data_IF_127987649584
#
_entry.id   IF_127987649584
#
_cell.length_a   1.000
_cell.length_b   1.000
_cell.length_c   1.000
_cell.angle_alpha   90.00
_cell.angle_beta   90.00
_cell.angle_gamma   90.00
#
_symmetry.space_group_name_H-M   'P 1'
#
loop_
_entity.id
_entity.type
_entity.pdbx_description
1 polymer ?
#
# COMPACT_ATOMS: atom_id res chain seq x y z
N UNK A 1 -17.33 -19.80 75.38
CA UNK A 1 -17.76 -18.31 75.22
C UNK A 1 -18.63 -17.62 76.29
N UNK A 2 -17.64 -16.76 76.64
CA UNK A 2 -17.84 -15.34 75.98
C UNK A 2 -16.34 -14.74 76.41
N UNK A 3 -16.00 -13.82 76.00
CA UNK A 3 -14.64 -12.75 75.87
C UNK A 3 -14.50 -11.95 77.13
N UNK A 4 -13.41 -11.54 77.70
CA UNK A 4 -12.96 -10.63 78.35
C UNK A 4 -12.12 -9.46 77.40
N UNK A 5 -12.60 -8.47 78.09
CA UNK A 5 -12.10 -6.79 77.44
C UNK A 5 -11.23 -6.63 78.85
N UNK A 6 -10.22 -6.15 78.94
CA UNK A 6 -9.23 -5.59 79.58
C UNK A 6 -8.90 -4.28 78.99
N UNK A 7 -9.01 -3.16 79.84
CA UNK A 7 -8.61 -1.88 79.46
C UNK A 7 -7.89 -1.47 80.56
N UNK A 8 -6.89 -1.10 80.38
CA UNK A 8 -6.14 -0.44 81.49
C UNK A 8 -5.18 0.65 81.18
N UNK A 9 -5.47 1.77 82.11
CA UNK A 9 -5.64 2.93 81.30
C UNK A 9 -4.26 3.92 82.39
N UNK A 10 -3.65 4.88 81.82
CA UNK A 10 -2.55 5.78 82.33
C UNK A 10 -1.27 5.70 82.59
N UNK A 11 -0.22 6.47 83.04
CA UNK A 11 0.24 7.74 82.84
C UNK A 11 1.62 8.11 82.92
N UNK A 12 1.99 8.91 82.04
CA UNK A 12 2.69 10.13 82.49
C UNK A 12 4.16 10.26 82.38
N UNK A 13 5.02 11.34 81.51
CA UNK A 13 6.44 11.66 81.27
C UNK A 13 7.17 12.71 82.59
N UNK A 14 8.06 13.17 82.70
CA UNK A 14 9.09 13.30 81.57
C UNK A 14 10.68 13.11 82.40
N UNK A 15 11.46 13.25 81.54
CA UNK A 15 12.62 14.32 81.81
C UNK A 15 13.63 14.37 80.55
N UNK A 16 14.62 15.25 80.26
CA UNK A 16 15.67 15.75 79.38
C UNK A 16 16.59 15.36 79.26
N UNK A 17 16.90 14.97 78.25
CA UNK A 17 18.63 14.80 78.06
C UNK A 17 18.75 15.40 76.66
N UNK A 18 19.42 16.49 76.32
CA UNK A 18 20.30 16.95 75.02
C UNK A 18 21.46 16.43 74.34
N UNK A 19 21.30 16.08 73.42
CA UNK A 19 22.65 15.01 72.53
C UNK A 19 22.38 15.49 71.21
N UNK A 20 22.91 16.29 70.37
CA UNK A 20 24.08 16.60 69.11
C UNK A 20 23.31 15.93 67.79
N UNK A 21 22.99 16.41 66.58
CA UNK A 21 23.08 16.28 65.36
C UNK A 21 23.86 15.45 64.76
N UNK A 22 23.94 14.72 63.89
CA UNK A 22 24.86 14.31 62.75
C UNK A 22 24.29 13.79 61.73
N UNK A 23 24.14 14.51 60.93
CA UNK A 23 23.59 13.91 59.57
C UNK A 23 24.12 13.03 58.42
N UNK A 24 24.58 11.70 58.07
CA UNK A 24 24.67 10.95 57.21
C UNK A 24 23.62 10.45 56.20
N UNK A 25 23.99 11.66 55.46
CA UNK A 25 23.55 11.34 54.31
C UNK A 25 24.21 10.57 53.41
N UNK A 26 24.36 9.35 53.76
CA UNK A 26 24.61 8.09 52.91
C UNK A 26 24.04 8.35 51.02
N UNK A 27 24.43 8.84 50.20
CA UNK A 27 24.01 8.67 48.93
C UNK A 27 24.45 7.74 48.38
N UNK A 28 24.28 6.33 48.74
CA UNK A 28 24.50 5.34 47.40
C UNK A 28 23.70 5.38 45.98
N UNK A 29 24.93 6.57 45.42
CA UNK A 29 24.53 6.44 44.05
C UNK A 29 24.52 5.15 42.88
N UNK A 30 23.52 4.54 43.44
CA UNK A 30 23.34 3.67 42.57
C UNK A 30 23.45 3.89 40.75
N UNK A 31 24.72 3.43 40.21
CA UNK A 31 24.65 3.64 39.01
C UNK A 31 23.86 2.63 37.99
N UNK A 32 22.96 2.93 38.18
CA UNK A 32 21.63 1.52 37.07
C UNK A 32 22.40 1.52 35.82
N UNK A 33 23.81 1.48 35.53
CA UNK A 33 23.68 1.08 34.10
C UNK A 33 22.63 0.29 33.10
N UNK A 34 22.00 1.20 32.15
CA UNK A 34 21.03 0.94 31.66
C UNK A 34 21.33 -0.19 30.26
N UNK A 35 21.44 -1.47 30.83
CA UNK A 35 21.80 -2.08 29.41
C UNK A 35 20.73 -2.37 28.55
N UNK A 36 20.68 -1.53 27.72
CA UNK A 36 20.07 -1.53 26.55
C UNK A 36 20.47 -2.98 25.92
N UNK A 37 20.00 -3.45 25.55
CA UNK A 37 19.69 -4.84 25.13
C UNK A 37 19.17 -4.62 23.87
N UNK A 38 19.95 -4.33 22.81
CA UNK A 38 20.03 -4.35 21.35
C UNK A 38 19.17 -5.86 20.62
N UNK A 39 18.45 -6.43 21.07
CA UNK A 39 17.43 -7.86 20.51
C UNK A 39 17.78 -7.07 19.08
N UNK A 40 18.46 -7.88 18.37
CA UNK A 40 18.71 -8.23 16.65
C UNK A 40 17.34 -9.24 16.91
N UNK A 41 16.15 -8.76 16.96
CA UNK A 41 15.53 -9.90 15.87
C UNK A 41 15.44 -9.73 14.69
N UNK A 42 15.74 -11.16 14.12
CA UNK A 42 15.62 -11.43 12.85
C UNK A 42 14.74 -10.59 11.77
N UNK A 43 14.72 -10.29 11.07
CA UNK A 43 14.01 -10.13 10.01
C UNK A 43 13.01 -10.68 9.28
N UNK A 44 11.74 -10.39 9.51
CA UNK A 44 10.65 -11.62 9.12
C UNK A 44 10.80 -11.90 7.69
N UNK A 45 10.71 -12.79 6.86
CA UNK A 45 9.90 -12.84 5.25
C UNK A 45 8.92 -12.88 5.33
N UNK A 46 8.45 -12.14 4.17
CA UNK A 46 6.91 -12.11 3.70
C UNK A 46 7.17 -13.41 2.59
N UNK A 47 6.43 -14.46 2.84
CA UNK A 47 6.46 -15.78 2.05
C UNK A 47 5.70 -15.96 1.16
N UNK A 48 4.28 -14.97 1.33
CA UNK A 48 2.86 -15.55 0.27
C UNK A 48 2.15 -14.00 0.75
N UNK A 49 1.95 -13.61 -0.70
CA UNK A 49 0.40 -12.61 -0.55
C UNK A 49 -0.42 -13.30 -1.78
N UNK A 50 -1.78 -13.34 -1.18
CA UNK A 50 -2.79 -13.52 -2.84
C UNK A 50 -4.11 -12.37 -2.24
N UNK A 51 -4.71 -12.04 -3.13
CA UNK A 51 -5.89 -10.90 -3.03
C UNK A 51 -6.66 -11.69 -4.11
N UNK A 52 -7.84 -12.09 -3.37
CA UNK A 52 -9.36 -12.26 -3.54
C UNK A 52 -10.11 -11.48 -4.06
N UNK A 53 -10.27 -10.88 -5.45
CA UNK A 53 -11.06 -9.83 -5.86
C UNK A 53 -12.69 -10.07 -5.49
N UNK A 54 -13.23 -11.49 -5.39
CA UNK A 54 -14.79 -11.36 -4.90
C UNK A 54 -14.87 -11.23 -3.56
N UNK A 55 -14.12 -11.30 -2.63
CA UNK A 55 -14.45 -11.26 -1.17
C UNK A 55 -13.40 -9.68 -0.83
N UNK A 56 -12.79 -9.55 -1.59
CA UNK A 56 -11.79 -8.13 -1.32
C UNK A 56 -10.76 -8.40 -0.19
N UNK A 57 -10.67 -9.55 -0.53
CA UNK A 57 -9.50 -10.05 0.96
C UNK A 57 -7.85 -9.81 0.47
N UNK A 58 -7.33 -9.96 1.19
CA UNK A 58 -5.77 -10.14 0.85
C UNK A 58 -5.39 -11.15 2.18
N UNK A 59 -4.81 -11.83 2.04
CA UNK A 59 -4.05 -12.92 2.60
C UNK A 59 -2.75 -12.67 2.48
N UNK A 60 -2.24 -12.97 3.68
CA UNK A 60 -0.42 -12.62 3.99
C UNK A 60 -0.22 -13.59 4.85
N UNK A 61 1.05 -14.34 4.31
CA UNK A 61 1.86 -14.63 4.95
C UNK A 61 3.28 -14.62 5.44
N UNK A 62 3.43 -14.44 6.50
CA UNK A 62 4.86 -14.03 6.83
C UNK A 62 5.44 -14.64 8.39
N UNK A 63 6.53 -14.48 8.37
CA UNK A 63 7.48 -15.30 9.12
C UNK A 63 7.17 -15.08 10.71
N UNK A 64 6.99 -15.88 12.14
CA UNK A 64 6.18 -15.07 13.04
C UNK A 64 6.67 -13.65 13.53
N UNK A 65 5.96 -13.04 14.47
CA UNK A 65 7.04 -11.54 15.16
C UNK A 65 7.29 -10.83 14.68
N UNK A 66 5.89 -10.82 13.30
CA UNK A 66 5.18 -9.35 12.76
C UNK A 66 3.86 -9.14 13.00
N UNK A 67 3.72 -8.21 12.94
CA UNK A 67 1.83 -7.55 13.23
C UNK A 67 1.84 -6.50 12.11
N UNK A 68 1.01 -6.54 10.51
CA UNK A 68 1.07 -5.08 10.03
C UNK A 68 0.39 -4.33 10.39
N UNK A 69 0.70 -3.22 9.67
CA UNK A 69 0.02 -1.86 9.96
C UNK A 69 -0.60 -1.15 9.00
N UNK A 70 -1.82 -0.96 9.07
CA UNK A 70 -2.73 -0.57 7.73
C UNK A 70 -2.53 1.11 7.41
N UNK A 71 -2.98 2.40 6.71
CA UNK A 71 -3.77 2.79 6.53
C UNK A 71 -4.14 3.61 5.12
N UNK A 72 -5.28 4.16 5.13
CA UNK A 72 -5.74 4.85 3.72
C UNK A 72 -4.77 6.17 2.98
N UNK A 73 -4.69 6.14 1.43
CA UNK A 73 -4.39 7.54 1.25
C UNK A 73 -5.27 7.67 -0.04
N UNK A 74 -6.10 9.45 0.05
CA UNK A 74 -6.58 9.81 -0.92
C UNK A 74 -5.41 9.91 -2.29
N UNK A 75 -6.55 10.12 -2.98
CA UNK A 75 -6.05 10.89 -4.65
C UNK A 75 -4.59 9.98 -5.21
N UNK A 76 -5.28 8.82 -5.64
CA UNK A 76 -6.18 7.80 -5.97
C UNK A 76 -6.19 7.23 -4.29
N UNK A 77 -7.32 6.63 -4.07
CA UNK A 77 -7.43 6.05 -2.71
C UNK A 77 -6.90 4.84 -2.83
N UNK A 78 -5.96 4.66 -1.82
CA UNK A 78 -5.17 3.53 -1.81
C UNK A 78 -4.72 2.95 -0.22
N UNK A 79 -5.28 1.46 -0.11
CA UNK A 79 -4.74 0.61 1.16
C UNK A 79 -3.37 0.29 1.05
N UNK A 80 -2.36 0.93 2.36
CA UNK A 80 -1.01 0.73 2.62
C UNK A 80 -1.31 -0.40 3.45
N UNK A 81 -0.25 -1.15 3.14
CA UNK A 81 -0.17 -2.37 4.47
C UNK A 81 1.24 -2.60 4.45
N UNK A 82 1.49 -2.25 5.45
CA UNK A 82 3.16 -1.94 6.38
C UNK A 82 3.49 -3.14 6.98
N UNK A 83 4.22 -4.28 6.40
CA UNK A 83 5.30 -5.49 7.35
C UNK A 83 6.41 -4.62 7.78
N UNK A 84 6.29 -4.19 9.03
CA UNK A 84 7.43 -4.01 10.32
C UNK A 84 8.33 -5.28 10.15
N UNK A 85 9.86 -4.93 10.53
CA UNK A 85 10.49 -6.11 10.46
C UNK A 85 11.04 -7.27 9.56
N UNK A 86 10.59 -6.98 8.42
CA UNK A 86 10.31 -7.65 7.04
C UNK A 86 10.74 -7.30 6.01
N UNK A 87 11.57 -8.46 5.75
CA UNK A 87 12.43 -8.56 4.11
C UNK A 87 11.31 -8.86 3.27
N UNK A 88 11.16 -8.59 1.85
CA UNK A 88 10.32 -8.97 0.61
C UNK A 88 11.10 -10.41 0.59
N UNK A 89 10.22 -11.41 0.10
CA UNK A 89 10.71 -12.74 0.19
C UNK A 89 10.57 -12.64 -1.18
N UNK A 90 10.72 -14.30 -2.09
CA UNK A 90 10.69 -14.74 -3.47
C UNK A 90 9.08 -14.23 -3.68
N UNK A 91 8.11 -13.80 -3.56
CA UNK A 91 6.82 -13.31 -4.30
C UNK A 91 6.55 -12.71 -5.29
N UNK A 92 5.47 -12.29 -5.86
CA UNK A 92 5.17 -11.68 -7.32
C UNK A 92 5.16 -10.20 -6.58
N UNK A 93 5.87 -9.35 -7.02
CA UNK A 93 5.65 -7.95 -6.60
C UNK A 93 4.45 -6.68 -7.27
N UNK A 94 3.95 -7.29 -8.27
CA UNK A 94 2.69 -6.98 -8.59
C UNK A 94 1.50 -7.94 -9.32
N UNK A 95 0.23 -8.18 -9.50
CA UNK A 95 -0.91 -8.26 -9.63
C UNK A 95 -1.88 -7.45 -10.18
N UNK A 96 -2.57 -7.28 -11.38
CA UNK A 96 -3.39 -6.80 -11.65
C UNK A 96 -5.11 -7.28 -11.50
N UNK A 97 -6.23 -7.18 -11.22
CA UNK A 97 -7.28 -7.95 -10.83
C UNK A 97 -8.40 -6.67 -11.29
N UNK A 98 -9.85 -7.94 -11.97
CA UNK A 98 -10.66 -7.11 -12.24
C UNK A 98 -12.06 -6.81 -10.68
N UNK A 99 -12.13 -5.58 -10.47
CA UNK A 99 -12.91 -5.42 -9.32
C UNK A 99 -12.30 -4.20 -8.87
N UNK A 100 -12.73 -3.96 -7.58
CA UNK A 100 -12.93 -2.63 -7.11
C UNK A 100 -11.43 -2.29 -6.17
N UNK A 101 -10.26 -3.41 -6.26
CA UNK A 101 -8.42 -3.09 -6.36
C UNK A 101 -8.50 -3.70 -7.77
N UNK A 102 -7.59 -2.81 -8.24
CA UNK A 102 -7.24 -2.77 -9.90
C UNK A 102 -6.07 -3.56 -10.06
N UNK A 103 -5.30 -3.24 -8.59
CA UNK A 103 -3.92 -3.70 -8.41
C UNK A 103 -3.29 -3.67 -7.33
N UNK A 104 -2.33 -4.82 -6.79
CA UNK A 104 -1.58 -4.59 -5.39
C UNK A 104 -0.21 -5.04 -6.16
N UNK A 105 0.33 -4.18 -5.68
CA UNK A 105 1.54 -3.92 -5.17
C UNK A 105 2.43 -4.52 -3.93
N UNK A 106 3.63 -4.84 -4.01
CA UNK A 106 4.51 -5.48 -3.01
C UNK A 106 5.78 -4.89 -3.01
N UNK A 107 6.38 -4.55 -2.58
CA UNK A 107 7.86 -3.84 -2.44
C UNK A 107 8.26 -3.29 -1.08
N UNK A 108 9.78 -3.90 -1.13
CA UNK A 108 10.51 -3.47 -0.16
C UNK A 108 10.73 -1.99 0.04
N UNK A 109 9.76 -1.47 1.03
CA UNK A 109 9.79 0.55 1.19
C UNK A 109 10.79 0.86 2.10
N UNK A 110 11.54 0.26 2.71
CA UNK A 110 12.74 0.62 3.73
C UNK A 110 14.11 -0.45 3.74
N UNK A 111 14.58 -0.23 4.10
CA UNK A 111 15.60 -1.92 4.44
C UNK A 111 14.70 -2.92 6.08
N UNK A 112 14.10 -2.24 6.57
CA UNK A 112 13.10 -3.19 7.78
C UNK A 112 11.72 -2.68 7.36
N UNK A 113 11.01 -2.63 6.21
CA UNK A 113 9.70 -2.47 5.90
C UNK A 113 9.31 -3.10 4.36
N UNK A 114 8.75 -4.17 4.22
CA UNK A 114 8.08 -4.84 3.35
C UNK A 114 6.15 -3.77 3.54
N UNK A 115 6.16 -3.61 2.26
CA UNK A 115 4.84 -2.47 2.23
C UNK A 115 4.00 -3.56 0.66
N UNK A 116 2.85 -3.69 1.00
CA UNK A 116 1.81 -4.14 0.07
C UNK A 116 0.87 -2.50 -0.14
N UNK A 117 0.44 -2.48 -1.31
CA UNK A 117 -0.36 -1.51 -1.49
C UNK A 117 -1.68 -1.89 -2.65
N UNK A 118 -2.82 -1.73 -2.24
CA UNK A 118 -3.91 -1.98 -2.71
C UNK A 118 -4.56 -0.53 -3.31
N UNK A 119 -4.05 -0.05 -4.85
CA UNK A 119 -4.83 0.83 -5.76
C UNK A 119 -6.49 0.53 -5.96
N UNK A 120 -6.94 0.99 -6.22
CA UNK A 120 -8.58 1.32 -6.02
C UNK A 120 -8.81 2.04 -6.96
N UNK A 121 -9.84 1.76 -8.11
CA UNK A 121 -10.29 2.60 -9.26
C UNK A 121 -10.91 3.87 -8.44
N UNK A 122 -10.49 4.64 -9.07
CA UNK A 122 -11.28 6.37 -8.56
C UNK A 122 -12.32 6.84 -9.38
N UNK A 123 -13.18 5.57 -9.24
CA UNK A 123 -14.64 5.65 -9.44
C UNK A 123 -15.40 6.38 -8.19
N UNK A 124 -16.30 7.15 -8.23
CA UNK A 124 -16.56 7.81 -7.10
C UNK A 124 -17.59 7.20 -6.01
N UNK A 125 -17.92 5.80 -6.35
CA UNK A 125 -19.33 5.49 -5.57
C UNK A 125 -18.95 4.77 -4.51
N UNK A 126 -17.81 4.89 -3.58
CA UNK A 126 -17.77 3.77 -2.72
C UNK A 126 -16.82 4.32 -2.01
N UNK A 127 -16.63 3.91 -0.69
CA UNK A 127 -16.01 4.95 0.31
C UNK A 127 -15.52 3.28 1.38
N UNK A 128 -14.35 3.07 1.72
CA UNK A 128 -13.76 2.32 2.60
C UNK A 128 -14.19 2.70 4.30
N UNK A 129 -15.24 2.15 4.96
CA UNK A 129 -15.62 2.50 5.92
C UNK A 129 -14.82 1.99 7.18
N UNK A 130 -14.38 0.54 7.18
CA UNK A 130 -13.30 0.07 7.89
C UNK A 130 -12.41 -0.55 7.79
N UNK A 131 -11.28 -1.19 7.76
CA UNK A 131 -10.57 -2.21 7.88
C UNK A 131 -10.79 -3.67 8.92
N UNK A 132 -11.38 -4.77 8.38
CA UNK A 132 -10.68 -5.59 9.15
C UNK A 132 -9.56 -6.02 9.42
N UNK A 133 -8.47 -6.39 9.94
CA UNK A 133 -7.20 -6.99 10.33
C UNK A 133 -7.97 -8.49 11.15
N UNK A 134 -7.40 -9.87 10.86
CA UNK A 134 -7.63 -10.36 11.85
C UNK A 134 -5.80 -11.78 11.60
N UNK A 135 -5.38 -12.58 12.16
CA UNK A 135 -5.02 -13.23 12.80
C UNK A 135 -5.70 -14.49 12.60
N UNK A 136 -5.55 -15.27 11.45
CA UNK A 136 -6.06 -16.39 11.18
C UNK A 136 -5.61 -17.56 11.57
N UNK A 137 -4.09 -18.32 11.27
CA UNK A 137 -3.54 -19.34 11.97
C UNK A 137 -1.87 -18.87 12.71
N UNK A 138 -1.33 -19.46 13.32
CA UNK A 138 0.17 -19.12 13.39
C UNK A 138 0.52 -20.61 13.90
N UNK A 139 1.39 -21.27 12.51
CA UNK A 139 2.05 -22.14 12.49
C UNK A 139 3.30 -22.22 13.22
N UNK A 140 4.44 -22.90 13.52
CA UNK A 140 5.13 -22.80 14.42
C UNK A 140 6.25 -21.99 13.49
N UNK A 141 6.28 -21.44 12.70
CA UNK A 141 7.42 -20.37 11.89
C UNK A 141 6.43 -19.52 11.38
N UNK A 142 5.64 -19.63 11.08
CA UNK A 142 4.77 -18.22 10.39
C UNK A 142 3.06 -18.17 10.70
N UNK A 143 2.67 -16.94 10.61
CA UNK A 143 1.68 -16.09 10.73
C UNK A 143 0.88 -15.51 9.27
N UNK A 144 -0.66 -16.26 9.30
CA UNK A 144 -1.13 -15.85 8.41
C UNK A 144 -2.44 -14.59 9.26
N UNK A 145 -2.15 -13.65 8.02
CA UNK A 145 -2.78 -12.33 8.53
C UNK A 145 -3.96 -12.20 7.39
N UNK A 146 -5.31 -12.11 7.47
CA UNK A 146 -6.47 -11.64 6.57
C UNK A 146 -6.96 -10.53 6.53
N UNK A 147 -6.39 -9.34 5.85
CA UNK A 147 -7.24 -8.43 5.49
C UNK A 147 -8.35 -8.21 4.94
N UNK A 148 -9.47 -7.22 5.36
CA UNK A 148 -10.69 -7.18 4.51
C UNK A 148 -10.96 -5.87 4.62
N UNK A 149 -10.99 -5.06 3.54
CA UNK A 149 -11.60 -3.92 3.33
C UNK A 149 -13.31 -3.81 3.20
N UNK A 150 -14.24 -3.15 4.42
CA UNK A 150 -15.41 -2.74 4.52
C UNK A 150 -16.00 -1.72 3.74
N UNK A 151 -16.59 -1.81 2.29
CA UNK A 151 -16.89 -0.94 1.61
C UNK A 151 -18.51 -0.70 1.63
N UNK A 152 -18.66 0.39 1.43
CA UNK A 152 -19.97 1.15 1.25
C UNK A 152 -20.04 1.72 0.16
N UNK A 153 -21.17 1.40 -0.73
CA UNK A 153 -21.39 2.37 -2.25
C UNK A 153 -21.93 3.46 -1.66
N UNK A 154 -21.26 4.86 -1.94
CA UNK A 154 -22.10 6.12 -2.46
C UNK A 154 -23.42 6.27 -3.59
N UNK A 155 -24.30 5.90 -3.05
CA UNK A 155 -25.01 5.89 -4.32
C UNK A 155 -25.66 7.45 -3.79
N UNK A 156 -24.83 8.05 -4.78
CA UNK A 156 -25.45 9.76 -4.86
C UNK A 156 -26.48 8.88 -6.12
N UNK A 157 -28.09 8.92 -5.05
CA UNK A 157 -29.48 8.88 -5.54
C UNK A 157 -29.42 9.79 -7.12
N UNK A 158 -29.17 8.66 -8.08
CA UNK A 158 -29.67 8.81 -9.64
C UNK A 158 -31.23 9.00 -9.96
N UNK A 159 -31.61 10.41 -9.57
CA UNK A 159 -33.20 10.35 -10.40
C UNK A 159 -33.24 9.47 -11.69
N UNK A 160 -34.53 9.05 -12.02
CA UNK A 160 -34.79 7.70 -12.32
C UNK A 160 -34.38 7.57 -13.53
N UNK A 161 -33.98 6.21 -13.92
CA UNK A 161 -34.22 5.44 -14.78
C UNK A 161 -34.25 5.84 -16.23
N UNK A 162 -33.04 5.67 -17.07
CA UNK A 162 -33.32 5.98 -18.63
C UNK A 162 -34.12 4.42 -19.11
N UNK A 163 -35.23 4.46 -18.51
CA UNK A 163 -36.00 3.53 -19.75
C UNK A 163 -35.66 4.17 -21.50
N UNK A 164 -34.93 3.33 -21.73
CA UNK A 164 -34.65 3.30 -23.32
C UNK A 164 -36.15 2.46 -23.92
N UNK A 165 -37.22 3.30 -23.37
CA UNK A 165 -37.77 3.13 -24.89
C UNK A 165 -37.44 3.85 -26.03
N UNK A 166 -36.82 3.07 -27.09
CA UNK A 166 -36.52 3.37 -28.31
C UNK A 166 -38.15 3.43 -28.95
N UNK A 167 -38.11 4.85 -29.43
CA UNK A 167 -39.13 5.02 -30.17
C UNK A 167 -39.05 4.17 -31.39
N UNK A 168 -40.55 3.30 -31.94
CA UNK A 168 -40.21 2.73 -32.76
C UNK A 168 -40.29 3.06 -33.96
N UNK A 169 -38.94 2.27 -34.75
CA UNK A 169 -38.56 3.43 -35.95
C UNK A 169 -39.43 3.18 -37.06
N UNK A 170 -39.94 4.37 -37.58
CA UNK A 170 -41.02 4.53 -39.00
C UNK A 170 -39.54 4.81 -40.05
N UNK A 171 -40.38 3.22 -40.66
CA UNK A 171 -39.32 2.82 -42.12
C UNK A 171 -39.91 4.19 -43.08
N UNK A 172 -39.23 4.90 -44.03
CA UNK A 172 -40.26 5.47 -44.98
C UNK A 172 -40.51 4.44 -45.80
N UNK A 173 -42.02 4.71 -46.33
CA UNK A 173 -42.96 3.65 -47.39
C UNK A 173 -42.37 4.14 -48.30
N UNK A 174 -42.12 3.41 -49.26
CA UNK A 174 -41.84 3.37 -50.66
C UNK A 174 -42.03 4.36 -51.57
N UNK A 175 -40.92 5.10 -52.21
CA UNK A 175 -41.24 6.21 -52.92
C UNK A 175 -39.95 7.45 -53.48
N UNK A 176 -38.11 6.94 -52.99
CA UNK A 176 -37.41 7.84 -53.42
C UNK A 176 -36.67 7.32 -55.05
N UNK A 177 -36.31 8.07 -56.02
CA UNK A 177 -36.31 8.50 -57.37
C UNK A 177 -34.69 7.12 -56.56
N UNK A 178 -34.47 6.25 -57.05
CA UNK A 178 -33.02 5.46 -57.74
C UNK A 178 -31.99 6.41 -58.57
N UNK A 179 -30.84 7.34 -57.08
CA UNK A 179 -29.64 7.42 -57.73
C UNK A 179 -28.30 6.65 -57.73
N UNK A 180 -28.28 6.18 -59.44
CA UNK A 180 -27.26 5.26 -60.10
C UNK A 180 -25.93 6.16 -59.77
N UNK A 181 -25.24 5.52 -58.63
CA UNK A 181 -23.73 6.24 -59.02
C UNK A 181 -23.05 5.10 -59.78
N UNK A 182 -22.52 5.87 -60.64
CA UNK A 182 -21.73 5.06 -62.09
C UNK A 182 -20.37 4.60 -61.24
N UNK A 183 -19.52 3.20 -61.95
CA UNK A 183 -18.61 2.39 -61.28
C UNK A 183 -17.12 3.09 -61.77
N UNK A 184 -16.62 3.30 -60.74
CA UNK A 184 -15.59 3.55 -60.70
C UNK A 184 -14.35 2.92 -61.57
N UNK A 185 -14.22 3.71 -62.59
CA UNK A 185 -12.45 2.68 -63.48
C UNK A 185 -11.50 2.03 -62.52
N UNK A 186 -10.83 1.20 -62.52
CA UNK A 186 -9.66 0.42 -62.04
C UNK A 186 -9.02 1.13 -63.28
N UNK A 187 -7.41 1.81 -62.76
CA UNK A 187 -6.79 2.08 -63.59
C UNK A 187 -5.69 1.56 -63.09
N UNK A 188 -4.81 0.82 -63.50
CA UNK A 188 -3.34 -0.32 -62.91
C UNK A 188 -1.67 0.76 -63.38
N UNK A 189 -1.21 0.10 -62.48
CA UNK A 189 0.44 0.63 -62.37
C UNK A 189 0.70 1.85 -62.47
N UNK A 190 2.11 1.95 -61.87
CA UNK A 190 2.82 1.50 -60.84
C UNK A 190 3.49 2.25 -59.48
N UNK A 191 3.50 1.54 -59.04
CA UNK A 191 4.24 2.07 -57.23
C UNK A 191 5.42 3.26 -57.53
N UNK A 192 5.48 4.21 -56.58
CA UNK A 192 6.48 4.98 -56.65
C UNK A 192 6.46 5.18 -54.65
N UNK A 193 7.40 4.73 -54.22
CA UNK A 193 7.58 4.67 -52.44
C UNK A 193 8.50 6.39 -52.79
N UNK A 194 7.79 7.25 -51.74
CA UNK A 194 8.39 8.22 -51.07
C UNK A 194 9.43 8.13 -50.26
N UNK A 195 10.53 8.42 -50.68
CA UNK A 195 12.15 8.41 -50.41
C UNK A 195 12.36 9.40 -48.77
N UNK A 196 12.95 9.73 -48.51
CA UNK A 196 12.95 10.65 -47.17
C UNK A 196 13.91 11.71 -48.01
N UNK A 197 13.79 13.15 -48.14
CA UNK A 197 15.10 13.71 -48.76
C UNK A 197 16.55 14.16 -47.97
N UNK A 198 17.46 13.67 -48.21
CA UNK A 198 18.74 13.72 -47.60
C UNK A 198 19.65 15.13 -48.49
N UNK A 199 19.83 15.69 -47.09
CA UNK A 199 21.02 16.64 -47.30
C UNK A 199 21.31 17.97 -47.72
N UNK A 200 21.43 19.00 -46.43
CA UNK A 200 22.47 20.27 -47.20
C UNK A 200 23.10 20.45 -45.67
N UNK A 201 24.40 20.27 -45.29
CA UNK A 201 25.39 20.74 -44.50
C UNK A 201 25.57 22.09 -43.88
N UNK A 202 25.95 21.87 -42.33
CA UNK A 202 26.67 22.92 -41.99
C UNK A 202 27.14 22.29 -40.50
N UNK A 203 28.62 22.85 -39.89
CA UNK A 203 28.92 21.85 -39.25
C UNK A 203 28.80 22.11 -37.49
N UNK A 204 29.57 21.90 -36.59
CA UNK A 204 29.76 21.77 -35.52
C UNK A 204 28.75 21.39 -34.68
N UNK A 205 28.85 20.63 -33.24
CA UNK A 205 29.39 20.23 -32.62
C UNK A 205 29.13 18.58 -31.57
N UNK A 206 30.39 17.51 -31.91
CA UNK A 206 29.91 16.49 -31.91
C UNK A 206 29.45 16.09 -30.26
N UNK A 207 27.73 15.73 -30.17
CA UNK A 207 27.44 15.04 -28.45
C UNK A 207 26.54 13.80 -29.57
N UNK A 208 27.40 12.58 -29.00
CA UNK A 208 26.83 11.30 -29.64
C UNK A 208 25.51 11.05 -29.08
N UNK A 209 24.42 10.95 -29.98
CA UNK A 209 22.51 10.23 -30.04
C UNK A 209 23.02 8.69 -29.08
N UNK A 210 22.63 8.75 -27.98
CA UNK A 210 22.38 7.39 -27.63
C UNK A 210 21.14 6.94 -28.09
N UNK A 211 21.56 5.95 -28.63
CA UNK A 211 20.51 4.61 -29.07
C UNK A 211 19.96 3.84 -27.95
N UNK A 212 18.57 3.70 -28.13
CA UNK A 212 18.41 3.08 -27.06
C UNK A 212 18.69 0.92 -27.13
N UNK A 213 19.54 0.67 -26.51
CA UNK A 213 20.14 -0.62 -26.60
C UNK A 213 21.32 -0.42 -27.02
N UNK A 214 21.97 0.28 -26.89
CA UNK A 214 23.45 0.63 -26.97
C UNK A 214 24.29 0.24 -25.42
N UNK A 215 25.31 -0.45 -25.63
CA UNK A 215 26.26 -0.29 -24.09
C UNK A 215 27.24 0.93 -24.38
N UNK A 216 26.68 1.90 -23.26
CA UNK A 216 27.32 3.13 -22.54
C UNK A 216 28.88 3.58 -23.33
N UNK A 217 28.88 4.99 -24.21
CA UNK A 217 30.47 4.28 -24.64
C UNK A 217 31.30 5.16 -23.42
N UNK A 218 32.32 4.21 -23.52
CA UNK A 218 33.36 4.04 -22.09
C UNK A 218 34.35 5.41 -22.06
N UNK A 219 34.34 6.29 -23.07
CA UNK A 219 35.07 7.61 -22.67
C UNK A 219 34.10 8.87 -23.00
N UNK A 220 34.29 9.76 -22.23
CA UNK A 220 34.01 11.15 -22.38
C UNK A 220 34.54 11.77 -23.12
N UNK A 221 33.92 12.80 -23.92
CA UNK A 221 35.08 13.95 -25.19
C UNK A 221 35.52 14.45 -24.18
N UNK A 222 37.25 14.72 -24.17
CA UNK A 222 37.61 15.63 -23.62
C UNK A 222 37.84 16.86 -24.35
N UNK A 223 37.93 17.92 -23.24
CA UNK A 223 37.42 19.51 -24.37
C UNK A 223 38.45 20.11 -25.16
#
# INVERSE_FOLDING_TARGET
MWRTKRAQKKKARPRLGVGTRQWGISCIVAIAIGQTIYHRVEAATLKKWEFDPQTSQLEIMIEEGTTPNYFLLADPLRLVIDLPNTQLGRVPTTANYPGLVYRVRVSQFSEDVTRIVLDFFPEETFKVEQIELKQSSSELDNTQWILRPLVSQTIENPSPVFSTILPPAKFPRTGEPTVVVPPLHSNTQPSTTPTPPQNSSSPERGLPTIEFGQPLPKKLPTK
#
